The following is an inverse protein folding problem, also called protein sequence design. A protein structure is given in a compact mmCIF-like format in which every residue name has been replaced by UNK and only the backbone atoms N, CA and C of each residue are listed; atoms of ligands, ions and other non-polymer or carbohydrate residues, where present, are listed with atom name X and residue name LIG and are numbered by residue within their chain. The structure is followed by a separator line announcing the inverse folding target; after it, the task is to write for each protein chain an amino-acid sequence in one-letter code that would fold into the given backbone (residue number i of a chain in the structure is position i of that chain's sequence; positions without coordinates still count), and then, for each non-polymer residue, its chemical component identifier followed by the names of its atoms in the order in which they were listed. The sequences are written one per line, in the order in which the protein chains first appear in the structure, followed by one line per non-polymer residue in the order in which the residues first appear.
data_IF_999391844080
#
_entry.id   IF_999391844080
#
_cell.length_a   1.000
_cell.length_b   1.000
_cell.length_c   1.000
_cell.angle_alpha   90.00
_cell.angle_beta   90.00
_cell.angle_gamma   90.00
#
_symmetry.space_group_name_H-M   'P 1'
#
loop_
_entity.id
_entity.type
_entity.pdbx_description
1 polymer ?
#
# COMPACT_ATOMS: atom_id res chain seq x y z
N UNK A 1 -7.39 23.68 -0.15
CA UNK A 1 -8.04 24.03 1.92
C UNK A 1 -7.61 25.01 2.29
N UNK A 2 -8.38 25.37 3.66
CA UNK A 2 -8.30 26.30 4.28
C UNK A 2 -6.95 26.42 5.13
N UNK A 3 -6.53 25.46 5.94
CA UNK A 3 -5.03 25.29 6.27
C UNK A 3 -4.87 24.05 5.51
N UNK A 4 -3.48 23.60 5.92
CA UNK A 4 -2.60 22.02 5.67
C UNK A 4 -1.43 22.29 6.70
N UNK A 5 -1.62 20.96 6.89
CA UNK A 5 -0.06 20.34 7.97
C UNK A 5 0.40 19.48 7.62
N UNK A 6 1.58 20.09 7.19
CA UNK A 6 2.48 18.80 6.38
C UNK A 6 3.86 18.31 7.64
N UNK A 7 3.93 17.25 7.37
CA UNK A 7 4.54 16.58 8.37
C UNK A 7 5.45 15.57 8.06
N UNK A 8 6.84 15.79 8.62
CA UNK A 8 7.78 15.03 8.09
C UNK A 8 9.34 14.95 9.10
N UNK A 9 9.77 13.62 9.14
CA UNK A 9 10.76 13.77 9.99
C UNK A 9 12.21 14.10 9.50
N UNK A 10 12.12 14.40 7.96
CA UNK A 10 13.51 13.82 7.53
C UNK A 10 13.64 15.22 6.87
N UNK A 11 14.80 15.99 6.79
CA UNK A 11 15.63 17.08 6.70
C UNK A 11 14.69 18.09 5.29
N UNK A 12 14.08 16.39 4.19
CA UNK A 12 13.36 17.03 2.95
C UNK A 12 12.50 18.61 3.10
N UNK A 13 12.04 18.10 4.65
CA UNK A 13 10.75 19.37 4.67
C UNK A 13 11.30 20.53 4.85
N UNK A 14 13.04 20.97 4.93
CA UNK A 14 13.48 22.33 4.37
C UNK A 14 13.43 22.94 3.07
N UNK A 15 13.56 21.83 2.23
CA UNK A 15 13.44 21.89 1.18
C UNK A 15 11.76 22.47 0.81
N UNK A 16 10.79 21.03 1.16
CA UNK A 16 9.51 21.42 0.75
C UNK A 16 9.03 22.83 1.17
N UNK A 17 9.63 23.63 2.17
CA UNK A 17 9.06 24.88 3.06
C UNK A 17 9.42 25.90 1.69
N UNK A 18 11.05 25.71 1.05
CA UNK A 18 11.35 26.78 0.51
C UNK A 18 10.42 26.66 -1.05
N UNK A 19 10.12 25.30 -1.70
CA UNK A 19 8.88 25.55 -2.68
C UNK A 19 7.66 25.50 -2.40
N UNK A 20 7.15 25.62 -1.10
CA UNK A 20 5.93 25.94 -0.88
C UNK A 20 5.75 27.66 -1.02
N UNK A 21 7.07 28.46 -0.41
CA UNK A 21 7.20 29.50 -0.34
C UNK A 21 7.30 30.14 -1.85
N UNK A 22 8.07 29.73 -2.97
CA UNK A 22 8.31 30.09 -3.87
C UNK A 22 7.40 30.09 -5.09
N UNK A 23 5.93 29.02 -4.44
CA UNK A 23 4.48 28.41 -5.15
C UNK A 23 3.34 29.34 -4.64
N UNK A 24 4.10 30.45 -3.35
CA UNK A 24 3.08 31.31 -2.85
C UNK A 24 1.61 30.49 -1.37
N UNK A 25 2.13 29.47 -1.39
CA UNK A 25 1.35 28.19 -0.47
C UNK A 25 1.61 28.87 1.05
N UNK A 26 2.55 29.57 1.49
CA UNK A 26 3.69 29.82 3.21
C UNK A 26 2.42 30.09 4.03
N UNK A 27 1.49 31.23 3.70
CA UNK A 27 0.11 31.41 4.23
C UNK A 27 -0.89 29.90 4.42
N UNK A 28 -1.09 29.02 3.81
CA UNK A 28 -1.92 28.08 4.04
C UNK A 28 -0.95 27.01 4.60
N UNK A 29 0.28 26.42 4.04
CA UNK A 29 0.69 25.20 4.19
C UNK A 29 1.72 25.38 5.86
N UNK A 30 1.40 24.57 6.91
CA UNK A 30 2.58 24.69 8.24
C UNK A 30 3.09 23.37 8.15
N UNK A 31 4.13 23.56 8.37
CA UNK A 31 5.16 22.40 9.16
C UNK A 31 5.59 21.75 9.77
N UNK A 32 5.38 20.50 9.96
CA UNK A 32 5.89 20.09 11.71
C UNK A 32 6.96 18.79 11.48
N UNK A 33 8.37 19.43 11.52
CA UNK A 33 9.33 18.24 11.37
C UNK A 33 9.83 17.51 12.93
N UNK A 34 9.32 16.38 12.42
CA UNK A 34 9.68 15.41 13.68
C UNK A 34 8.91 14.01 13.35
N UNK A 35 9.05 12.99 14.21
CA UNK A 35 8.34 11.95 14.13
C UNK A 35 6.86 12.52 14.65
N UNK A 36 5.74 11.91 13.67
CA UNK A 36 4.24 11.92 14.20
C UNK A 36 3.86 12.00 15.30
N UNK A 37 4.60 10.90 15.58
CA UNK A 37 4.08 10.35 17.38
C UNK A 37 4.22 10.84 18.15
N UNK A 38 5.75 11.54 18.32
CA UNK A 38 6.17 12.18 19.11
C UNK A 38 5.46 13.74 18.99
N UNK A 39 5.12 14.14 17.37
CA UNK A 39 4.45 15.82 17.73
C UNK A 39 3.25 15.68 18.02
N UNK A 40 2.69 14.65 18.16
CA UNK A 40 0.86 13.94 18.87
C UNK A 40 0.96 14.15 20.05
N UNK A 41 2.01 13.14 20.90
CA UNK A 41 2.63 13.50 22.27
C UNK A 41 2.87 14.57 22.88
N UNK A 42 3.60 15.78 21.95
CA UNK A 42 3.93 16.68 22.57
C UNK A 42 2.91 18.22 22.19
N UNK A 43 1.93 17.54 21.73
CA UNK A 43 0.99 18.69 20.97
C UNK A 43 1.39 19.77 20.17
N UNK A 44 2.90 19.37 19.34
CA UNK A 44 3.96 20.05 18.42
C UNK A 44 3.25 20.58 17.05
N UNK A 45 1.94 19.83 16.72
CA UNK A 45 1.60 19.86 15.75
C UNK A 45 0.47 21.58 15.43
N UNK A 46 1.15 22.85 14.37
CA UNK A 46 0.46 23.87 14.32
C UNK A 46 -0.90 23.62 13.71
N UNK A 47 -1.92 23.07 15.09
CA UNK A 47 -3.34 22.92 15.06
C UNK A 47 -3.42 23.66 16.72
N UNK A 48 -4.62 24.33 15.91
CA UNK A 48 -4.99 25.30 17.27
C UNK A 48 -5.91 24.25 18.53
N UNK A 49 -5.73 24.72 19.35
CA UNK A 49 -6.65 23.91 20.92
C UNK A 49 -7.80 23.27 20.24
N UNK A 50 -7.82 22.06 20.45
CA UNK A 50 -8.32 21.19 20.10
C UNK A 50 -9.15 21.13 17.98
N UNK A 51 -8.53 22.21 17.43
CA UNK A 51 -8.97 21.90 16.09
C UNK A 51 -8.78 20.17 15.63
N UNK A 52 -9.64 19.65 14.93
CA UNK A 52 -9.30 18.47 14.06
C UNK A 52 -9.34 18.79 12.76
N UNK A 53 -8.38 17.65 12.16
CA UNK A 53 -8.28 17.49 10.75
C UNK A 53 -9.44 16.96 10.05
N UNK A 54 -10.04 17.74 9.16
CA UNK A 54 -10.80 17.04 8.07
C UNK A 54 -10.50 15.90 7.34
N UNK A 55 -9.50 15.87 6.75
CA UNK A 55 -8.94 15.20 5.82
C UNK A 55 -7.09 14.85 6.23
N UNK A 56 -6.88 13.60 6.21
CA UNK A 56 -5.39 12.93 5.78
C UNK A 56 -5.24 12.37 4.81
N UNK A 57 -4.40 13.08 4.32
CA UNK A 57 -3.16 12.34 2.98
C UNK A 57 -1.77 12.27 3.81
N UNK A 58 -1.94 10.97 2.82
CA UNK A 58 -0.59 10.29 3.04
C UNK A 58 -0.42 9.54 2.11
N UNK A 59 0.61 9.18 1.32
CA UNK A 59 1.57 8.23 1.18
C UNK A 59 2.30 7.60 1.67
N UNK A 60 1.78 6.52 2.25
CA UNK A 60 2.35 5.26 3.23
C UNK A 60 2.57 3.98 2.99
N UNK A 61 2.63 3.44 1.67
CA UNK A 61 2.28 2.34 0.68
C UNK A 61 3.77 1.81 1.33
N UNK A 62 4.10 0.58 2.21
CA UNK A 62 5.45 0.06 1.37
C UNK A 62 5.02 -1.50 0.18
N UNK A 63 6.59 -2.26 0.02
CA UNK A 63 6.06 -3.02 -0.60
C UNK A 63 5.61 -4.33 -0.05
N UNK A 64 4.44 -4.88 -1.54
CA UNK A 64 3.13 -5.61 -0.90
C UNK A 64 2.21 -5.06 0.20
N UNK A 65 2.13 -3.60 0.01
CA UNK A 65 1.26 -2.91 0.71
C UNK A 65 2.00 -2.62 2.66
N UNK A 66 2.06 -3.39 3.25
CA UNK A 66 2.60 -3.59 4.50
C UNK A 66 4.10 -3.20 4.67
N UNK A 67 4.90 -3.75 3.89
CA UNK A 67 6.43 -3.95 4.27
C UNK A 67 6.98 -2.30 4.64
N UNK A 68 7.68 -2.23 5.28
CA UNK A 68 8.25 -0.82 5.57
C UNK A 68 7.18 0.42 5.71
N UNK A 69 5.61 -0.21 5.52
CA UNK A 69 4.34 1.04 5.66
C UNK A 69 4.91 1.74 6.88
N UNK A 70 4.14 2.82 6.83
CA UNK A 70 3.70 3.98 7.50
C UNK A 70 2.67 4.19 8.19
N UNK A 71 1.76 2.65 7.55
CA UNK A 71 0.26 3.23 7.87
C UNK A 71 0.06 2.86 9.70
N UNK A 72 0.77 2.67 10.35
CA UNK A 72 0.66 2.26 11.92
C UNK A 72 0.53 4.22 12.55
N UNK A 73 1.72 4.86 11.86
CA UNK A 73 1.69 6.06 12.12
C UNK A 73 0.35 6.68 11.99
N UNK A 74 0.05 6.77 10.50
CA UNK A 74 -1.03 7.32 9.74
C UNK A 74 -2.32 7.27 10.54
N UNK A 75 -2.42 5.87 11.04
CA UNK A 75 -3.82 5.30 11.83
C UNK A 75 -3.35 6.02 13.33
N UNK A 76 -2.13 6.14 13.86
CA UNK A 76 -2.41 6.89 15.32
C UNK A 76 -2.97 8.45 14.61
N UNK A 77 -2.30 9.21 14.03
CA UNK A 77 -2.76 10.84 13.70
C UNK A 77 -4.49 10.28 13.16
N UNK A 78 -4.92 9.52 12.69
CA UNK A 78 -6.44 9.11 12.42
C UNK A 78 -7.26 9.18 13.41
N UNK A 79 -6.55 8.46 14.85
CA UNK A 79 -7.22 8.02 15.84
C UNK A 79 -7.41 9.33 17.03
N UNK A 80 -6.28 10.32 16.71
CA UNK A 80 -5.69 11.52 17.24
C UNK A 80 -6.58 12.66 17.36
N UNK A 81 -6.12 12.50 16.30
CA UNK A 81 -6.52 14.48 15.45
C UNK A 81 -8.03 14.32 14.59
N UNK A 82 -8.16 13.45 13.83
CA UNK A 82 -9.10 13.74 12.39
C UNK A 82 -10.68 13.63 13.20
N UNK A 83 -11.04 14.42 12.55
CA UNK A 83 -12.66 14.37 13.07
C UNK A 83 -13.69 13.10 12.84
N UNK A 84 -14.19 12.65 14.25
CA UNK A 84 -14.80 11.32 14.23
C UNK A 84 -15.84 11.55 13.05
N UNK A 85 -16.82 10.35 13.00
CA UNK A 85 -17.80 10.33 12.37
C UNK A 85 -18.84 11.07 13.19
N UNK A 86 -19.99 11.85 12.69
CA UNK A 86 -20.81 12.63 13.74
C UNK A 86 -21.88 11.31 13.64
N UNK A 87 -22.64 11.08 14.75
CA UNK A 87 -23.86 10.02 14.70
C UNK A 87 -25.22 10.82 15.01
N UNK A 88 -25.07 12.34 14.97
CA UNK A 88 -26.66 12.71 15.22
C UNK A 88 -26.84 13.42 14.32
N UNK A 89 -28.07 12.99 13.95
CA UNK A 89 -29.75 13.02 13.75
C UNK A 89 -29.30 14.27 12.06
N UNK A 90 -28.32 15.00 11.27
CA UNK A 90 -28.08 15.37 10.16
C UNK A 90 -27.05 15.36 9.26
N UNK A 91 -26.58 14.25 8.84
CA UNK A 91 -25.80 14.25 7.63
C UNK A 91 -24.36 14.60 8.21
N UNK A 92 -23.88 14.74 9.14
CA UNK A 92 -22.18 15.33 9.40
C UNK A 92 -21.69 14.46 8.86
N UNK A 93 -20.94 15.12 7.36
CA UNK A 93 -19.75 14.16 7.26
C UNK A 93 -17.90 14.26 7.83
N UNK A 94 -17.89 13.13 8.73
CA UNK A 94 -16.79 12.97 9.20
C UNK A 94 -16.05 13.00 8.86
N UNK A 95 -14.40 13.27 9.06
CA UNK A 95 -13.34 13.34 8.70
C UNK A 95 -12.91 11.80 7.72
N UNK A 96 -12.16 11.87 6.56
CA UNK A 96 -11.74 11.10 5.99
C UNK A 96 -9.88 10.99 5.64
N UNK A 97 -9.78 9.93 5.44
CA UNK A 97 -8.25 9.06 5.08
C UNK A 97 -8.11 9.07 3.25
N UNK A 98 -7.25 9.48 2.78
CA UNK A 98 -6.60 9.68 1.48
C UNK A 98 -5.70 8.67 1.13
N UNK A 99 -5.21 7.93 0.81
CA UNK A 99 -6.41 7.25 0.22
C UNK A 99 -7.41 6.34 1.21
N UNK A 100 -8.51 6.31 0.66
CA UNK A 100 -9.70 5.53 1.91
C UNK A 100 -9.75 4.49 2.09
N UNK A 101 -9.15 3.63 0.82
CA UNK A 101 -8.78 1.66 1.45
C UNK A 101 -7.99 1.03 0.47
N UNK A 102 -7.48 0.64 0.82
CA UNK A 102 -6.23 -0.56 0.10
C UNK A 102 -6.75 -2.16 0.13
N UNK A 103 -6.50 -2.33 -0.66
CA UNK A 103 -6.41 -3.93 -0.94
C UNK A 103 -5.65 -4.47 -1.62
N UNK A 104 -4.97 -5.74 -0.66
CA UNK A 104 -3.88 -6.90 -1.46
C UNK A 104 -4.87 -7.91 -2.28
N UNK A 105 -3.73 -8.47 -3.33
CA UNK A 105 -4.05 -9.14 -4.31
C UNK A 105 -2.94 -10.07 -4.77
N UNK A 106 -3.47 -11.14 -4.92
CA UNK A 106 -2.34 -12.46 -5.26
C UNK A 106 -2.90 -13.20 -6.60
N UNK A 107 -1.49 -13.01 -7.30
CA UNK A 107 -1.86 -13.82 -8.61
C UNK A 107 -0.30 -14.72 -8.95
N UNK A 108 -0.87 -15.78 -9.52
CA UNK A 108 0.39 -17.03 -10.31
C UNK A 108 0.61 -16.43 -11.53
N UNK A 109 2.00 -16.67 -11.30
CA UNK A 109 3.02 -16.47 -12.19
C UNK A 109 3.63 -17.25 -12.62
N UNK A 110 4.09 -17.82 -14.10
CA UNK A 110 5.18 -18.45 -14.66
C UNK A 110 6.29 -17.67 -14.86
N UNK A 111 7.52 -18.71 -14.81
CA UNK A 111 8.72 -18.01 -14.87
C UNK A 111 9.63 -19.20 -15.88
N UNK A 112 9.22 -18.51 -17.24
CA UNK A 112 9.93 -19.33 -18.38
C UNK A 112 11.65 -19.42 -18.43
N UNK A 113 12.31 -18.29 -17.48
CA UNK A 113 13.86 -18.42 -17.51
C UNK A 113 14.13 -19.43 -16.87
N UNK A 114 13.39 -20.15 -15.81
CA UNK A 114 13.99 -21.81 -15.05
C UNK A 114 13.99 -22.90 -16.51
N UNK A 115 13.67 -22.00 -17.30
CA UNK A 115 13.53 -23.49 -18.49
C UNK A 115 14.65 -23.48 -18.97
N UNK A 116 15.21 -22.39 -19.09
CA UNK A 116 16.79 -22.25 -20.03
C UNK A 116 17.52 -23.03 -19.19
N UNK A 117 17.89 -23.26 -17.95
CA UNK A 117 18.47 -24.57 -17.23
C UNK A 117 18.46 -25.87 -17.70
N UNK A 118 16.98 -26.37 -18.33
CA UNK A 118 16.68 -27.58 -18.81
C UNK A 118 17.65 -28.11 -19.69
N UNK A 119 17.92 -26.96 -20.90
CA UNK A 119 19.03 -27.37 -21.78
C UNK A 119 19.96 -26.14 -22.50
N UNK A 120 21.15 -25.82 -21.86
CA UNK A 120 22.12 -24.76 -22.37
C UNK A 120 23.20 -25.43 -23.09
N UNK A 121 22.48 -24.91 -24.35
CA UNK A 121 23.44 -25.37 -25.59
C UNK A 121 23.79 -26.68 -25.76
N UNK A 122 22.41 -27.92 -25.33
CA UNK A 122 22.78 -28.86 -25.50
C UNK A 122 23.32 -29.44 -24.26
N UNK A 123 23.39 -28.61 -23.27
CA UNK A 123 24.45 -29.12 -21.63
C UNK A 123 22.67 -29.29 -20.78
N UNK A 124 22.09 -30.18 -19.79
CA UNK A 124 21.60 -30.63 -19.48
C UNK A 124 22.48 -29.61 -17.94
N UNK A 125 21.57 -28.51 -17.44
CA UNK A 125 21.93 -27.91 -16.19
C UNK A 125 21.15 -27.66 -15.24
N UNK A 126 20.16 -28.67 -14.82
CA UNK A 126 18.92 -28.97 -14.08
C UNK A 126 18.71 -28.39 -12.88
N UNK A 127 20.54 -28.79 -12.29
CA UNK A 127 21.15 -28.79 -11.10
C UNK A 127 21.52 -27.38 -10.32
N UNK A 128 21.25 -26.41 -11.53
CA UNK A 128 21.41 -24.68 -11.44
C UNK A 128 20.01 -24.35 -11.38
N UNK A 129 18.95 -25.27 -12.04
CA UNK A 129 17.56 -24.47 -11.99
C UNK A 129 16.76 -24.91 -10.30
N UNK A 130 17.56 -26.07 -10.14
CA UNK A 130 17.28 -26.54 -8.83
C UNK A 130 17.66 -25.07 -7.72
N UNK A 131 19.14 -24.97 -7.93
CA UNK A 131 19.28 -23.78 -7.18
C UNK A 131 19.25 -22.29 -7.17
N UNK A 132 18.99 -22.60 -8.48
CA UNK A 132 17.90 -20.43 -8.43
C UNK A 132 16.81 -20.57 -7.99
N UNK A 133 15.60 -22.24 -7.79
CA UNK A 133 14.40 -21.97 -7.34
C UNK A 133 14.77 -21.93 -5.89
N UNK A 134 15.71 -22.83 -4.85
CA UNK A 134 16.13 -22.40 -3.80
C UNK A 134 15.98 -21.36 -3.59
N UNK A 135 16.94 -20.47 -4.06
CA UNK A 135 17.63 -18.94 -3.82
C UNK A 135 16.17 -17.86 -3.78
N UNK A 136 15.42 -18.27 -4.51
CA UNK A 136 14.05 -17.88 -5.75
C UNK A 136 13.00 -17.73 -4.07
N UNK A 137 12.80 -18.84 -3.57
CA UNK A 137 11.98 -19.20 -2.48
C UNK A 137 12.44 -18.55 -0.61
N UNK A 138 14.10 -18.39 -0.53
CA UNK A 138 14.33 -18.13 0.63
C UNK A 138 13.69 -16.58 0.88
N UNK A 139 13.34 -15.55 -0.35
CA UNK A 139 13.41 -14.22 0.13
C UNK A 139 12.18 -13.96 -1.18
N UNK A 140 11.55 -12.81 -0.24
CA UNK A 140 10.77 -12.31 -1.76
C UNK A 140 11.20 -11.12 -2.62
N UNK A 141 11.17 -11.15 -3.75
CA UNK A 141 11.74 -10.20 -5.28
C UNK A 141 10.62 -9.50 -5.33
N UNK A 142 11.42 -8.14 -5.26
CA UNK A 142 10.39 -6.75 -6.18
C UNK A 142 10.91 -6.30 -7.58
N UNK A 143 9.92 -6.99 -8.00
CA UNK A 143 10.19 -6.80 -9.75
C UNK A 143 8.89 -6.35 -10.37
N UNK A 144 9.25 -6.19 -11.84
CA UNK A 144 8.01 -5.51 -12.32
C UNK A 144 7.90 -7.16 -13.36
N UNK A 145 6.20 -7.82 -13.00
CA UNK A 145 5.99 -8.61 -13.65
C UNK A 145 5.06 -8.63 -14.88
N UNK A 146 5.56 -8.87 -16.19
CA UNK A 146 4.68 -8.68 -17.28
C UNK A 146 3.36 -9.32 -17.37
N UNK A 147 2.06 -8.86 -17.84
CA UNK A 147 1.24 -9.45 -17.85
C UNK A 147 0.97 -11.24 -18.52
N UNK A 148 1.92 -11.54 -19.54
CA UNK A 148 1.99 -12.18 -20.64
C UNK A 148 2.36 -13.36 -19.57
N UNK A 149 3.44 -13.32 -18.60
CA UNK A 149 3.47 -14.35 -17.60
C UNK A 149 2.69 -14.45 -16.23
N UNK A 150 1.39 -13.79 -16.13
CA UNK A 150 0.81 -14.10 -15.35
C UNK A 150 -0.51 -15.18 -15.61
N UNK A 151 -0.25 -16.26 -15.01
CA UNK A 151 -1.28 -17.95 -15.66
C UNK A 151 -2.58 -17.82 -15.06
N UNK A 152 -2.77 -16.73 -13.75
CA UNK A 152 -4.13 -17.58 -12.87
C UNK A 152 -4.86 -15.43 -13.00
N UNK A 153 -6.60 -16.10 -12.26
CA UNK A 153 -7.16 -14.77 -11.97
C UNK A 153 -6.44 -13.99 -10.99
N UNK A 154 -6.33 -12.85 -10.83
CA UNK A 154 -6.51 -12.57 -9.59
C UNK A 154 -7.04 -12.32 -8.28
N UNK A 155 -6.83 -13.00 -7.66
CA UNK A 155 -7.52 -12.82 -6.15
C UNK A 155 -7.44 -11.78 -5.09
N UNK A 156 -8.54 -11.31 -4.71
CA UNK A 156 -8.05 -10.58 -3.29
C UNK A 156 -7.93 -11.12 -1.97
N UNK A 157 -6.92 -10.89 -1.35
CA UNK A 157 -6.99 -11.07 0.13
C UNK A 157 -7.47 -11.10 0.93
N UNK A 158 -7.60 -9.65 0.93
CA UNK A 158 -7.72 -8.20 2.13
C UNK A 158 -8.11 -7.16 1.65
N UNK A 159 -9.19 -6.75 1.96
CA UNK A 159 -9.22 -5.01 1.82
C UNK A 159 -9.47 -4.37 3.59
N UNK A 160 -8.42 -3.54 3.29
CA UNK A 160 -8.52 -2.46 4.66
C UNK A 160 -9.21 -0.79 4.45
N UNK A 161 -10.69 -0.60 5.20
CA UNK A 161 -10.88 0.54 5.59
C UNK A 161 -10.52 1.28 5.99
N UNK A 162 -9.54 2.06 5.36
CA UNK A 162 -8.32 2.93 6.52
C UNK A 162 -9.17 4.23 7.18
N UNK A 163 -10.55 4.64 6.79
CA UNK A 163 -11.53 5.25 8.51
C UNK A 163 -11.25 4.36 9.16
N UNK A 164 -11.23 2.94 9.28
CA UNK A 164 -12.17 1.80 10.15
C UNK A 164 -11.29 0.89 10.82
N UNK A 165 -10.10 0.83 9.94
CA UNK A 165 -9.29 -0.25 10.31
C UNK A 165 -8.16 -0.10 11.23
N UNK A 166 -8.16 -0.87 12.47
CA UNK A 166 -6.90 -1.21 13.69
C UNK A 166 -5.61 -1.88 12.93
N UNK A 167 -4.59 -0.90 13.73
CA UNK A 167 -3.36 -1.70 13.60
C UNK A 167 -3.59 -3.14 13.89
N UNK A 168 -4.21 -3.95 14.63
CA UNK A 168 -4.18 -5.68 14.81
C UNK A 168 -4.83 -5.78 14.07
N UNK A 169 -5.78 -5.54 13.05
CA UNK A 169 -6.57 -6.05 11.97
C UNK A 169 -5.12 -6.32 10.55
N UNK A 170 -4.08 -5.30 10.76
CA UNK A 170 -2.49 -5.30 9.54
C UNK A 170 -2.08 -6.82 9.80
N UNK A 171 -2.44 -7.69 11.28
CA UNK A 171 -1.92 -9.03 11.31
C UNK A 171 -3.35 -10.02 10.56
N UNK A 172 -3.31 -10.46 9.42
CA UNK A 172 -4.07 -11.28 8.71
C UNK A 172 -4.05 -12.95 8.30
N UNK A 173 -4.74 -13.26 8.48
CA UNK A 173 -4.63 -14.54 7.42
C UNK A 173 -5.65 -14.69 6.62
N UNK A 174 -5.53 -15.00 5.11
CA UNK A 174 -6.61 -14.88 4.10
C UNK A 174 -6.67 -16.64 3.52
N UNK A 175 -8.08 -17.12 3.17
CA UNK A 175 -7.76 -18.17 2.02
C UNK A 175 -8.39 -17.31 0.40
N UNK A 176 -7.43 -18.42 -0.11
CA UNK A 176 -7.76 -17.90 -1.42
C UNK A 176 -7.75 -18.69 -2.57
N UNK A 177 -8.22 -18.49 -3.85
CA UNK A 177 -8.26 -19.45 -5.57
C UNK A 177 -8.07 -19.21 -6.04
N UNK A 178 -6.98 -19.60 -6.99
CA UNK A 178 -6.52 -19.60 -8.26
C UNK A 178 -6.87 -19.75 -9.00
N UNK A 179 -7.29 -19.33 -10.36
CA UNK A 179 -7.99 -20.19 -11.32
C UNK A 179 -7.34 -19.98 -12.82
N UNK A 180 -6.89 -21.04 -13.59
CA UNK A 180 -6.26 -20.71 -14.13
C UNK A 180 -6.66 -19.75 -15.60
N UNK A 181 -6.24 -18.57 -16.48
CA UNK A 181 -6.32 -18.02 -16.99
C UNK A 181 -7.17 -18.60 -18.76
N UNK A 182 -7.86 -18.71 -18.84
CA UNK A 182 -8.95 -19.00 -20.33
C UNK A 182 -8.04 -19.01 -21.39
N UNK A 183 -6.61 -18.94 -21.23
CA UNK A 183 -5.59 -18.08 -22.57
C UNK A 183 -5.10 -19.67 -23.16
N UNK A 184 -5.43 -20.84 -22.52
CA UNK A 184 -5.39 -22.36 -23.14
C UNK A 184 -6.51 -22.58 -24.18
N UNK A 185 -6.08 -22.46 -25.42
CA UNK A 185 -7.21 -23.43 -26.22
C UNK A 185 -7.10 -24.48 -26.26
N UNK A 186 -6.35 -25.27 -25.01
CA UNK A 186 -6.19 -26.40 -24.86
C UNK A 186 -6.54 -27.00 -23.67
N UNK A 187 -7.87 -27.73 -23.13
CA UNK A 187 -8.27 -28.37 -21.99
C UNK A 187 -7.88 -29.41 -21.36
N UNK A 188 -6.62 -29.63 -21.77
CA UNK A 188 -5.86 -30.59 -21.06
C UNK A 188 -4.11 -30.10 -20.90
N UNK A 189 -3.92 -28.89 -21.19
CA UNK A 189 -2.56 -27.57 -21.39
C UNK A 189 -2.22 -27.66 -19.55
N UNK A 190 -1.66 -28.00 -18.83
CA UNK A 190 -0.71 -28.02 -17.44
C UNK A 190 -0.49 -26.47 -17.82
N UNK A 191 -0.96 -26.37 -16.55
CA UNK A 191 -0.43 -24.50 -16.11
C UNK A 191 0.43 -24.90 -15.24
N UNK A 192 1.54 -24.31 -15.17
CA UNK A 192 2.61 -24.30 -14.30
C UNK A 192 2.53 -22.95 -13.55
N UNK A 193 2.62 -23.10 -12.25
CA UNK A 193 2.74 -21.44 -11.50
C UNK A 193 4.22 -21.63 -10.93
N UNK A 194 5.16 -21.25 -11.05
CA UNK A 194 6.28 -21.29 -10.27
C UNK A 194 6.50 -19.83 -9.93
N UNK A 195 6.03 -18.73 -9.30
CA UNK A 195 5.51 -17.71 -8.77
C UNK A 195 4.22 -17.28 -8.25
N UNK A 196 4.17 -16.61 -7.05
CA UNK A 196 3.22 -16.10 -6.56
C UNK A 196 3.67 -14.31 -6.78
N UNK A 197 2.44 -13.54 -7.23
CA UNK A 197 2.85 -12.41 -7.80
C UNK A 197 1.80 -11.39 -6.58
N UNK A 198 2.23 -10.69 -5.04
CA UNK A 198 1.43 -9.45 -4.56
C UNK A 198 1.56 -8.48 -5.33
N UNK A 199 0.73 -8.20 -5.48
CA UNK A 199 0.31 -6.57 -5.66
C UNK A 199 -0.44 -5.55 -5.06
N UNK A 200 -1.07 -4.59 -4.79
CA UNK A 200 -2.16 -4.34 -4.12
C UNK A 200 -2.70 -2.89 -5.21
N UNK A 201 -3.82 -2.48 -4.56
CA UNK A 201 -4.59 -1.40 -5.14
C UNK A 201 -4.59 -0.63 -3.75
N UNK A 202 -5.07 0.72 -4.20
CA UNK A 202 -5.44 1.88 -3.50
C UNK A 202 -6.70 2.75 -4.29
N UNK A 203 -7.67 3.30 -3.43
CA UNK A 203 -8.75 4.04 -3.66
C UNK A 203 -9.16 5.30 -3.02
N UNK A 204 -9.29 6.07 -3.55
CA UNK A 204 -9.82 7.55 -3.10
C UNK A 204 -11.48 7.51 -2.93
N UNK A 205 -12.26 7.24 -2.49
CA UNK A 205 -13.56 7.51 -2.25
C UNK A 205 -13.69 8.73 -1.42
N UNK A 206 -14.99 9.84 -1.92
CA UNK A 206 -15.39 10.37 -0.66
C UNK A 206 -16.22 9.78 0.10
N UNK A 207 -16.45 10.65 1.29
CA UNK A 207 -17.57 9.78 2.45
C UNK A 207 -18.94 10.07 1.58
N UNK A 208 -19.32 8.94 1.83
CA UNK A 208 -20.78 8.84 0.92
C UNK A 208 -21.64 9.95 1.75
N UNK A 209 -22.07 10.96 0.88
CA UNK A 209 -23.21 11.65 1.90
C UNK A 209 -24.50 11.11 0.86
N UNK A 210 -25.24 11.05 1.85
CA UNK A 210 -26.34 10.14 1.45
C UNK A 210 -27.12 10.87 0.79
#
# INVERSE_FOLDING_TARGET
ARKVVAVDASDVIKEARQIVDRNGYGDVIKFANGKLEDLLKEGKLPLDQGEKVDVIVSEWMGYALLFETMLPSVLAARDAIMKSPSLDHGGGVGGTMWPSRSSIYLEGASDERLNYWDDVYGINMSAMKDRVVRELVDDAGVEVVEDRYIVTDRAELIEFDLNTCKDRDLDFESEFELRPRKKVDDDNAVVEIQKLVVSFDVSFSLPHVP
#
